data_IF_915121205758
#
_entry.id   IF_915121205758
#
_cell.length_a   1.000
_cell.length_b   1.000
_cell.length_c   1.000
_cell.angle_alpha   90.00
_cell.angle_beta   90.00
_cell.angle_gamma   90.00
#
_symmetry.space_group_name_H-M   'P 1'
#
loop_
_entity.id
_entity.type
_entity.pdbx_description
1 polymer ?
#
# COMPACT_ATOMS: atom_id res chain seq x y z
N UNK A 1 -6.49 -27.60 6.51
CA UNK A 1 -5.99 -27.02 5.43
C UNK A 1 -4.17 -27.88 5.31
N UNK A 2 -3.72 -28.36 4.58
CA UNK A 2 -2.41 -29.02 4.48
C UNK A 2 -0.94 -28.38 4.68
N UNK A 3 -0.48 -28.70 5.46
CA UNK A 3 0.83 -27.70 6.13
C UNK A 3 2.21 -28.02 4.74
N UNK A 4 1.51 -29.10 4.10
CA UNK A 4 2.62 -29.15 2.88
C UNK A 4 2.47 -27.91 1.59
N UNK A 5 1.27 -27.07 1.92
CA UNK A 5 1.23 -26.11 1.21
C UNK A 5 2.42 -24.55 1.30
N UNK A 6 2.72 -24.79 1.84
CA UNK A 6 3.52 -23.63 2.73
C UNK A 6 4.52 -23.05 2.36
N UNK A 7 5.49 -24.58 1.77
CA UNK A 7 6.93 -24.49 1.91
C UNK A 7 7.11 -23.34 0.51
N UNK A 8 6.40 -22.88 -0.48
CA UNK A 8 7.13 -21.98 -1.48
C UNK A 8 6.61 -20.47 -1.33
N UNK A 9 6.33 -19.97 -0.58
CA UNK A 9 5.95 -18.23 -0.05
C UNK A 9 7.30 -17.61 0.04
N UNK A 10 8.53 -18.35 -0.19
CA UNK A 10 9.65 -17.29 -0.17
C UNK A 10 10.39 -17.77 -1.12
N UNK A 11 10.71 -17.36 -1.99
CA UNK A 11 11.62 -18.35 -3.35
C UNK A 11 13.41 -18.40 -2.70
N UNK A 12 13.80 -19.50 -3.29
CA UNK A 12 14.82 -20.00 -3.02
C UNK A 12 15.62 -18.93 -2.07
N UNK A 13 16.87 -19.25 -0.94
CA UNK A 13 17.52 -19.01 -0.42
C UNK A 13 17.08 -18.36 1.04
N UNK A 14 16.64 -18.62 2.03
CA UNK A 14 16.60 -18.46 3.32
C UNK A 14 15.28 -18.70 4.06
N UNK A 15 15.57 -20.16 5.10
CA UNK A 15 14.53 -20.50 5.83
C UNK A 15 13.46 -21.13 5.75
N UNK A 16 13.32 -22.85 5.66
CA UNK A 16 12.12 -23.20 5.89
C UNK A 16 11.15 -22.86 7.35
N UNK A 17 9.78 -23.01 7.14
CA UNK A 17 8.76 -22.37 8.09
C UNK A 17 8.57 -21.43 8.33
N UNK A 18 8.23 -20.45 7.37
CA UNK A 18 6.57 -19.75 7.85
C UNK A 18 5.41 -19.90 7.21
N UNK A 19 4.78 -20.09 8.17
CA UNK A 19 2.94 -20.24 7.89
C UNK A 19 2.47 -19.09 7.64
N UNK A 20 1.26 -19.42 6.87
CA UNK A 20 0.09 -19.23 6.81
C UNK A 20 -0.60 -19.43 7.75
N UNK A 21 -1.40 -19.15 8.67
CA UNK A 21 -2.25 -19.30 9.49
C UNK A 21 -3.82 -19.22 9.23
N UNK A 22 -4.63 -20.04 9.41
CA UNK A 22 -6.53 -19.14 8.83
C UNK A 22 -6.68 -18.81 10.16
N UNK A 23 -7.48 -17.81 10.22
CA UNK A 23 -8.21 -17.47 10.87
C UNK A 23 -8.83 -18.30 12.56
N UNK A 24 -8.53 -17.21 13.74
CA UNK A 24 -9.01 -17.78 15.02
C UNK A 24 -7.70 -17.97 15.78
N UNK A 25 -7.23 -17.05 16.36
CA UNK A 25 -5.79 -17.41 17.58
C UNK A 25 -4.47 -16.99 17.50
N UNK A 26 -4.40 -15.84 16.50
CA UNK A 26 -3.40 -14.65 16.85
C UNK A 26 -3.73 -14.02 17.76
N UNK A 27 -3.41 -15.00 19.20
CA UNK A 27 -2.82 -14.52 20.54
C UNK A 27 -0.95 -13.58 20.17
N UNK A 28 -0.99 -12.60 20.13
CA UNK A 28 -0.08 -11.29 20.66
C UNK A 28 1.15 -11.93 20.02
N UNK A 29 1.97 -11.32 19.03
CA UNK A 29 3.41 -11.63 18.95
C UNK A 29 4.62 -11.91 18.31
N UNK A 30 4.34 -12.44 16.70
CA UNK A 30 5.02 -12.66 16.36
C UNK A 30 5.03 -12.40 14.58
N UNK A 31 4.95 -10.82 14.33
CA UNK A 31 4.48 -10.50 13.07
C UNK A 31 5.94 -11.30 12.02
N UNK A 32 5.94 -11.04 10.86
CA UNK A 32 6.95 -11.18 9.90
C UNK A 32 7.77 -10.29 9.68
N UNK A 33 7.89 -9.16 10.23
CA UNK A 33 8.47 -7.68 10.45
C UNK A 33 10.05 -8.25 11.38
N UNK A 34 11.08 -7.14 10.56
CA UNK A 34 12.37 -7.99 11.42
C UNK A 34 12.91 -9.44 11.41
N UNK A 35 12.44 -10.23 10.69
CA UNK A 35 12.80 -11.41 10.67
C UNK A 35 13.83 -12.11 10.16
N UNK A 36 14.55 -11.00 9.35
CA UNK A 36 15.66 -11.14 8.51
C UNK A 36 15.14 -11.86 6.76
N UNK A 37 14.37 -11.96 6.63
CA UNK A 37 13.39 -12.41 5.52
C UNK A 37 14.56 -11.74 4.24
N UNK A 38 14.83 -12.50 3.19
CA UNK A 38 15.53 -12.31 2.13
C UNK A 38 14.84 -12.54 0.87
N UNK A 39 15.26 -12.24 -0.32
CA UNK A 39 15.13 -12.81 -1.59
C UNK A 39 13.88 -12.07 -2.66
N UNK A 40 12.67 -12.41 -2.75
CA UNK A 40 11.72 -12.12 -3.60
C UNK A 40 10.32 -12.70 -2.94
N UNK A 41 9.13 -11.89 -3.23
CA UNK A 41 8.22 -12.33 -2.70
C UNK A 41 7.28 -13.02 -4.12
N UNK A 42 7.15 -14.51 -3.37
CA UNK A 42 6.14 -15.57 -4.44
C UNK A 42 4.90 -15.29 -4.74
N UNK A 43 4.72 -15.88 -5.93
CA UNK A 43 3.12 -15.26 -6.17
C UNK A 43 2.47 -16.56 -5.65
N UNK A 44 2.85 -17.23 -4.79
CA UNK A 44 2.20 -18.28 -3.77
C UNK A 44 1.59 -17.35 -2.89
N UNK A 45 2.08 -15.84 -2.66
CA UNK A 45 1.61 -15.36 -1.54
C UNK A 45 0.09 -15.49 -1.81
N UNK A 46 -0.43 -15.66 -3.03
CA UNK A 46 -1.81 -15.35 -3.59
C UNK A 46 -2.79 -16.57 -3.16
N UNK A 47 -2.36 -17.63 -2.87
CA UNK A 47 -2.95 -18.71 -2.08
C UNK A 47 -3.32 -18.50 -0.74
N UNK A 48 -2.78 -17.37 -0.18
CA UNK A 48 -3.24 -16.79 0.92
C UNK A 48 -4.62 -16.05 1.40
N UNK A 49 -5.74 -16.77 0.93
CA UNK A 49 -6.99 -15.60 0.82
C UNK A 49 -7.83 -15.23 1.68
N UNK A 50 -7.60 -16.19 3.13
CA UNK A 50 -8.26 -16.00 4.30
C UNK A 50 -7.11 -15.13 4.84
N UNK A 51 -6.01 -14.06 4.79
CA UNK A 51 -4.86 -13.64 5.53
C UNK A 51 -5.91 -11.87 5.37
N UNK A 52 -5.80 -11.79 7.05
CA UNK A 52 -6.48 -10.42 7.48
C UNK A 52 -5.13 -9.27 7.36
N UNK A 53 -3.81 -9.80 7.41
CA UNK A 53 -3.16 -8.56 7.71
C UNK A 53 -1.38 -9.95 7.53
N UNK A 54 -1.31 -9.09 6.50
CA UNK A 54 0.39 -8.83 6.50
C UNK A 54 0.85 -8.00 6.77
N UNK A 55 2.10 -8.07 7.25
CA UNK A 55 3.28 -7.06 7.72
C UNK A 55 4.85 -8.18 7.56
N UNK A 56 5.28 -7.63 6.56
CA UNK A 56 7.00 -8.19 6.10
C UNK A 56 8.08 -6.43 6.64
N UNK A 57 7.10 -5.67 7.34
CA UNK A 57 8.71 -4.63 7.44
C UNK A 57 10.27 -4.79 8.02
N UNK A 58 10.49 -4.00 7.62
CA UNK A 58 12.10 -4.33 8.17
C UNK A 58 12.69 -5.30 7.88
N UNK A 59 12.76 -6.02 6.81
CA UNK A 59 13.57 -7.17 6.00
C UNK A 59 14.35 -6.49 5.12
N UNK A 60 15.46 -6.24 5.14
CA UNK A 60 16.03 -5.24 4.37
C UNK A 60 16.81 -5.91 3.33
N UNK A 61 16.71 -7.47 3.27
CA UNK A 61 16.64 -8.75 2.14
C UNK A 61 16.15 -9.11 1.38
N UNK A 62 15.04 -8.64 1.54
CA UNK A 62 13.44 -8.93 0.89
C UNK A 62 12.92 -7.94 0.26
N UNK A 63 12.91 -7.95 -1.18
CA UNK A 63 12.99 -6.96 -2.32
C UNK A 63 12.30 -7.84 -3.76
N UNK A 64 12.78 -7.13 -4.67
CA UNK A 64 11.79 -7.26 -6.21
C UNK A 64 10.44 -6.67 -6.44
N UNK A 65 10.09 -7.24 -7.57
CA UNK A 65 8.72 -6.68 -7.64
C UNK A 65 7.68 -7.53 -6.35
N UNK A 66 6.59 -6.49 -6.45
CA UNK A 66 5.46 -6.65 -5.63
C UNK A 66 4.81 -8.07 -6.74
N UNK A 67 4.60 -8.79 -5.97
CA UNK A 67 3.81 -9.77 -7.04
C UNK A 67 1.98 -9.90 -7.73
N UNK A 68 1.55 -9.53 -8.32
CA UNK A 68 0.08 -9.27 -8.91
C UNK A 68 -0.14 -10.36 -8.08
N UNK A 69 0.05 -11.38 -7.68
CA UNK A 69 -1.23 -12.66 -6.85
C UNK A 69 -1.20 -11.74 -5.54
N UNK A 70 -0.41 -10.88 -5.50
CA UNK A 70 -1.16 -10.11 -3.69
C UNK A 70 -2.45 -9.54 -4.22
N UNK A 71 -3.09 -9.39 -5.02
CA UNK A 71 -4.32 -9.21 -5.42
C UNK A 71 -5.11 -10.12 -5.11
N UNK A 72 -5.29 -11.51 -4.57
CA UNK A 72 -5.68 -12.66 -4.42
C UNK A 72 -5.86 -12.76 -3.20
N UNK A 73 -5.69 -11.76 -1.79
CA UNK A 73 -6.12 -11.52 -0.73
C UNK A 73 -7.01 -11.08 -0.39
N UNK A 74 -8.00 -11.54 -1.13
CA UNK A 74 -9.84 -10.57 -0.83
C UNK A 74 -10.00 -10.10 0.83
N UNK A 75 -9.58 -11.08 1.44
CA UNK A 75 -9.71 -10.39 3.06
C UNK A 75 -8.99 -9.78 3.57
N UNK A 76 -7.68 -9.59 2.70
CA UNK A 76 -6.74 -8.44 3.49
C UNK A 76 -6.93 -7.23 3.91
N UNK A 77 -7.31 -6.60 5.32
CA UNK A 77 -7.67 -5.39 5.72
C UNK A 77 -6.25 -4.37 6.27
N UNK A 78 -5.19 -4.95 6.14
CA UNK A 78 -3.81 -4.25 6.49
C UNK A 78 -2.71 -5.55 5.60
N UNK A 79 -1.86 -4.09 5.00
CA UNK A 79 -1.01 -4.80 4.28
C UNK A 79 0.00 -3.42 4.26
N UNK A 80 1.31 -4.07 5.07
CA UNK A 80 2.33 -3.35 5.40
C UNK A 80 3.93 -4.16 4.79
N UNK A 81 4.73 -3.56 4.18
CA UNK A 81 5.74 -3.52 3.80
C UNK A 81 7.38 -2.47 3.66
N UNK A 82 7.07 -1.96 5.09
CA UNK A 82 7.85 -0.44 4.86
C UNK A 82 9.75 -1.30 5.21
N UNK A 83 10.35 -0.51 4.92
CA UNK A 83 11.77 0.04 4.91
C UNK A 83 12.57 -1.66 4.75
N UNK A 84 11.87 -2.31 2.78
CA UNK A 84 12.22 -3.10 2.76
C UNK A 84 13.17 -3.08 1.53
N UNK A 85 13.67 -3.86 0.38
CA UNK A 85 14.49 -3.80 -0.68
C UNK A 85 13.29 -4.09 -2.08
N UNK A 86 11.66 -3.81 -1.90
CA UNK A 86 10.80 -3.58 -3.17
C UNK A 86 11.04 -2.72 -4.47
N UNK A 87 11.06 -3.46 -5.24
CA UNK A 87 10.91 -2.42 -6.47
C UNK A 87 10.13 -2.94 -7.88
N UNK A 88 10.53 -1.78 -9.07
CA UNK A 88 9.55 -1.46 -9.87
C UNK A 88 8.34 -1.34 -9.65
N UNK A 89 7.09 -1.49 -10.15
CA UNK A 89 5.78 -0.89 -10.02
C UNK A 89 5.07 -1.26 -9.27
N UNK A 90 4.01 -0.51 -8.61
CA UNK A 90 2.81 -0.87 -7.83
C UNK A 90 1.86 -1.64 -8.83
N UNK A 91 1.82 -3.19 -8.14
CA UNK A 91 1.03 -3.58 -9.15
C UNK A 91 -0.42 -2.94 -8.97
N UNK A 92 -1.82 -2.98 -9.79
CA UNK A 92 -2.65 -2.63 -10.09
C UNK A 92 -3.77 -3.47 -9.20
N UNK A 93 -3.44 -4.25 -9.10
CA UNK A 93 -3.91 -5.71 -8.66
C UNK A 93 -4.24 -5.39 -6.94
N UNK A 94 -3.53 -4.69 -6.43
CA UNK A 94 -3.85 -4.12 -4.83
C UNK A 94 -4.76 -3.08 -5.04
N UNK A 95 -5.36 -2.55 -5.93
CA UNK A 95 -6.90 -2.25 -5.98
C UNK A 95 -7.83 -3.05 -5.84
N UNK A 96 -7.75 -4.50 -6.06
CA UNK A 96 -8.80 -5.86 -5.94
C UNK A 96 -9.11 -5.75 -4.51
N UNK A 97 -8.44 -5.20 -3.73
CA UNK A 97 -8.10 -5.66 -2.12
C UNK A 97 -8.95 -4.83 -1.43
N UNK A 98 -10.65 -4.76 -1.74
CA UNK A 98 -11.99 -4.15 -1.51
C UNK A 98 -11.84 -3.85 0.18
N UNK A 99 -11.44 -5.02 0.96
CA UNK A 99 -11.57 -4.93 2.59
C UNK A 99 -10.34 -4.06 3.06
N UNK A 100 -9.37 -3.63 1.75
CA UNK A 100 -8.08 -2.91 2.47
C UNK A 100 -7.89 -1.51 3.06
N UNK A 101 -7.85 -1.34 4.68
CA UNK A 101 -7.90 -0.30 5.48
C UNK A 101 -6.80 0.49 5.46
N UNK A 102 -5.98 -0.28 5.57
CA UNK A 102 -4.10 0.05 5.79
C UNK A 102 -3.20 -0.64 5.09
N UNK A 103 -2.82 0.90 4.36
CA UNK A 103 -1.93 0.47 3.50
C UNK A 103 -0.23 1.28 3.35
N UNK A 104 0.63 0.04 3.64
CA UNK A 104 2.02 1.04 3.89
C UNK A 104 3.27 0.62 2.90
N UNK A 105 3.60 0.94 2.35
CA UNK A 105 4.63 0.67 1.16
C UNK A 105 6.06 1.86 1.20
N UNK A 106 6.15 2.38 2.21
CA UNK A 106 6.99 3.48 2.03
C UNK A 106 8.39 2.88 2.70
N UNK A 107 10.01 4.00 2.45
CA UNK A 107 11.03 3.73 2.58
C UNK A 107 11.45 1.97 1.55
N UNK A 108 10.98 1.86 0.32
CA UNK A 108 11.47 1.04 -0.97
C UNK A 108 11.89 2.05 -1.65
N UNK A 109 12.22 1.11 -3.42
CA UNK A 109 12.80 1.67 -4.17
C UNK A 109 11.81 1.40 -5.43
N UNK A 110 10.20 1.55 -4.66
CA UNK A 110 9.30 1.24 -6.00
C UNK A 110 9.36 2.60 -7.14
N UNK A 111 9.05 1.96 -8.03
CA UNK A 111 8.98 2.94 -9.14
C UNK A 111 7.59 3.32 -10.14
N UNK A 112 7.46 3.97 -11.30
CA UNK A 112 6.26 4.14 -12.24
C UNK A 112 5.61 4.78 -11.36
N UNK A 113 3.92 4.67 -11.43
CA UNK A 113 2.73 5.54 -11.59
C UNK A 113 2.04 5.34 -10.42
N UNK A 114 1.31 5.91 -9.18
CA UNK A 114 0.35 5.49 -8.45
C UNK A 114 -0.81 4.73 -9.41
N UNK A 115 -1.22 3.57 -9.27
CA UNK A 115 -2.05 2.74 -9.87
C UNK A 115 -3.58 3.84 -9.76
N UNK A 116 -4.21 3.98 -10.97
CA UNK A 116 -5.53 4.85 -10.44
C UNK A 116 -6.09 3.89 -9.66
N UNK A 117 -5.88 2.15 -10.35
CA UNK A 117 -7.31 1.08 -9.30
C UNK A 117 -7.54 1.31 -8.02
N UNK A 118 -6.08 1.91 -7.41
CA UNK A 118 -6.59 2.70 -5.54
C UNK A 118 -7.59 3.34 -5.52
N UNK A 119 -8.13 4.00 -6.80
CA UNK A 119 -9.65 4.58 -6.03
C UNK A 119 -10.70 3.23 -5.86
N UNK A 120 -10.67 2.10 -6.21
CA UNK A 120 -11.60 1.05 -5.48
C UNK A 120 -11.24 0.16 -4.46
N UNK A 121 -9.94 1.51 -3.68
CA UNK A 121 -10.15 0.77 -1.79
C UNK A 121 -10.87 1.88 -1.23
N UNK A 122 -12.14 1.76 -1.17
CA UNK A 122 -13.02 2.54 -0.54
C UNK A 122 -13.10 2.17 0.97
N UNK A 123 -12.63 1.45 1.70
CA UNK A 123 -12.25 1.65 3.10
C UNK A 123 -11.03 1.63 3.37
N UNK A 124 -10.08 2.82 2.22
CA UNK A 124 -8.72 2.71 2.96
C UNK A 124 -8.92 3.82 3.51
N UNK A 125 -7.89 4.06 4.65
CA UNK A 125 -7.88 5.00 6.65
C UNK A 125 -6.41 5.73 5.88
N UNK A 126 -5.73 4.45 5.73
CA UNK A 126 -3.99 4.74 5.70
C UNK A 126 -3.68 4.67 4.49
N UNK A 127 -2.76 5.55 4.35
CA UNK A 127 -2.30 5.07 2.46
C UNK A 127 -0.74 5.84 2.41
N UNK A 128 0.32 5.22 2.66
CA UNK A 128 1.36 5.54 2.69
C UNK A 128 2.58 4.82 1.93
N UNK A 129 2.79 5.67 0.76
CA UNK A 129 3.91 5.08 -0.27
C UNK A 129 4.96 6.11 -0.70
N UNK A 130 5.55 7.10 0.87
CA UNK A 130 6.35 7.71 1.10
C UNK A 130 7.27 6.92 0.71
N UNK A 131 8.74 7.86 0.43
CA UNK A 131 10.60 7.66 0.51
C UNK A 131 10.07 6.21 -0.33
N UNK A 132 9.54 6.62 -1.56
CA UNK A 132 10.27 5.67 -2.74
C UNK A 132 10.66 6.49 -4.13
N UNK A 133 9.86 5.99 -5.36
CA UNK A 133 10.90 6.59 -6.53
C UNK A 133 9.51 6.74 -7.46
N UNK A 134 8.47 7.18 -7.30
CA UNK A 134 7.66 7.00 -7.83
C UNK A 134 7.02 8.52 -8.93
N UNK A 135 6.61 8.40 -9.49
CA UNK A 135 6.51 9.13 -10.85
C UNK A 135 5.38 9.64 -11.18
N UNK A 136 4.93 10.64 -12.09
CA UNK A 136 3.71 10.36 -13.17
C UNK A 136 2.48 11.29 -11.77
N UNK A 137 1.74 11.66 -12.72
CA UNK A 137 0.66 12.43 -11.91
C UNK A 137 -0.09 11.77 -10.59
N UNK A 138 -0.54 12.62 -9.66
CA UNK A 138 -1.34 11.89 -8.45
C UNK A 138 -3.33 11.26 -9.33
N UNK A 139 -3.69 10.41 -9.60
CA UNK A 139 -4.67 9.59 -10.45
C UNK A 139 -5.84 10.40 -10.02
N UNK A 140 -6.73 11.01 -10.76
CA UNK A 140 -8.03 11.18 -10.65
C UNK A 140 -8.68 10.12 -11.92
N UNK A 141 -10.27 10.31 -11.21
CA UNK A 141 -11.21 9.77 -11.68
C UNK A 141 -11.48 10.34 -12.89
N UNK A 142 -11.17 9.11 -14.30
CA UNK A 142 -11.67 9.79 -15.66
C UNK A 142 -12.24 8.74 -16.41
N UNK A 143 -13.39 8.92 -17.10
CA UNK A 143 -14.46 7.91 -17.53
C UNK A 143 -14.54 7.01 -16.66
N UNK A 144 -14.14 5.80 -17.45
CA UNK A 144 -14.74 4.76 -16.33
C UNK A 144 -13.32 4.12 -15.23
N UNK A 145 -12.35 4.85 -15.67
CA UNK A 145 -11.16 4.73 -14.72
C UNK A 145 -11.25 5.57 -13.22
N UNK A 146 -11.08 4.66 -12.11
CA UNK A 146 -11.17 5.00 -10.91
C UNK A 146 -9.71 5.88 -10.45
N UNK A 147 -9.94 6.88 -9.70
CA UNK A 147 -8.55 7.65 -8.71
C UNK A 147 -9.25 7.62 -7.91
N UNK A 148 -7.70 8.40 -7.39
CA UNK A 148 -7.59 8.92 -5.60
C UNK A 148 -8.65 9.83 -4.91
N UNK A 149 -9.42 10.67 -5.84
CA UNK A 149 -10.25 11.65 -5.20
C UNK A 149 -11.68 10.37 -4.91
N UNK A 150 -11.55 8.61 -5.12
CA UNK A 150 -13.17 7.94 -4.38
C UNK A 150 -12.75 7.98 -3.39
N UNK A 151 -11.70 7.56 -2.73
CA UNK A 151 -11.29 7.77 -1.26
C UNK A 151 -11.40 8.65 -0.34
N UNK A 152 -12.38 8.63 -0.04
CA UNK A 152 -13.75 9.90 0.63
C UNK A 152 -13.21 9.50 2.21
N UNK A 153 -12.82 7.94 2.63
CA UNK A 153 -12.76 7.19 3.99
C UNK A 153 -11.07 7.55 4.38
N UNK A 154 -9.97 8.02 3.25
CA UNK A 154 -8.53 8.20 3.91
C UNK A 154 -8.64 8.92 4.67
N UNK A 155 -7.44 9.15 5.71
CA UNK A 155 -7.00 9.96 6.39
C UNK A 155 -5.76 10.79 6.54
N UNK A 156 -4.81 9.75 5.96
CA UNK A 156 -3.66 9.77 5.85
C UNK A 156 -3.11 10.01 4.28
N UNK A 157 -2.41 10.66 4.32
CA UNK A 157 -2.36 10.87 2.68
C UNK A 157 -0.73 10.82 3.02
N UNK A 158 0.26 10.13 2.98
CA UNK A 158 1.45 10.17 2.98
C UNK A 158 2.58 9.19 1.52
N UNK A 159 2.06 10.69 0.56
CA UNK A 159 3.20 10.65 -0.46
C UNK A 159 4.32 11.30 -0.70
N UNK A 160 5.06 12.13 0.57
CA UNK A 160 6.29 12.52 0.39
C UNK A 160 7.54 11.85 0.14
N UNK A 161 8.29 12.54 -0.14
CA UNK A 161 9.69 11.77 -0.65
C UNK A 161 9.92 11.07 -2.37
N UNK A 162 9.03 11.32 -3.33
CA UNK A 162 9.17 10.97 -4.31
C UNK A 162 9.30 11.95 -5.60
N UNK A 163 9.04 11.31 -6.50
CA UNK A 163 9.05 12.11 -7.97
C UNK A 163 7.71 12.23 -8.57
N UNK A 164 6.64 12.60 -7.61
CA UNK A 164 5.20 12.72 -8.74
C UNK A 164 5.22 13.92 -9.56
N UNK A 165 4.53 14.29 -10.21
CA UNK A 165 4.93 15.34 -10.64
C UNK A 165 3.22 15.91 -11.40
N UNK A 166 3.35 17.18 -11.66
CA UNK A 166 1.95 17.80 -12.12
C UNK A 166 1.17 18.68 -10.47
N UNK A 167 -0.26 19.03 -11.00
CA UNK A 167 -0.60 19.58 -9.47
C UNK A 167 -1.23 19.02 -9.16
N UNK A 168 -1.68 18.95 -7.29
CA UNK A 168 -2.24 18.54 -6.45
C UNK A 168 -3.68 18.76 -7.35
N UNK A 169 -4.66 17.51 -7.24
CA UNK A 169 -6.10 18.04 -8.22
C UNK A 169 -7.08 18.44 -6.85
N UNK A 170 -7.79 19.34 -7.41
CA UNK A 170 -8.71 19.90 -6.51
C UNK A 170 -9.99 18.71 -6.27
N UNK A 171 -9.90 17.50 -7.06
CA UNK A 171 -10.92 16.60 -6.89
C UNK A 171 -10.51 15.71 -5.65
N UNK A 172 -9.48 15.98 -5.85
CA UNK A 172 -8.95 15.06 -4.49
C UNK A 172 -9.27 14.62 -3.46
N UNK A 173 -9.77 16.04 -2.87
CA UNK A 173 -10.33 16.65 -1.58
C UNK A 173 -11.41 16.59 -1.60
N UNK A 174 -12.69 16.49 -0.87
CA UNK A 174 -14.38 16.54 -0.49
C UNK A 174 -14.46 16.78 0.72
N UNK A 175 -15.30 17.96 1.02
CA UNK A 175 -16.19 18.86 2.24
C UNK A 175 -16.50 17.25 3.20
N UNK A 176 -16.74 16.16 2.39
CA UNK A 176 -17.16 14.75 3.41
C UNK A 176 -15.84 14.32 4.02
N UNK A 177 -14.78 14.66 3.57
CA UNK A 177 -13.35 13.91 4.19
C UNK A 177 -12.86 14.19 5.54
N UNK A 178 -12.19 13.55 6.05
CA UNK A 178 -11.99 14.05 7.97
C UNK A 178 -10.18 13.59 7.47
N UNK A 179 -9.32 14.66 7.34
CA UNK A 179 -8.53 14.52 6.77
C UNK A 179 -7.53 14.71 8.36
N UNK A 180 -6.51 13.67 8.46
CA UNK A 180 -5.28 14.15 9.83
C UNK A 180 -4.51 14.42 9.16
N UNK A 181 -3.29 13.83 7.98
CA UNK A 181 -2.16 14.09 7.67
C UNK A 181 -2.12 13.83 6.33
N UNK A 182 -1.49 15.26 5.77
CA UNK A 182 -1.45 15.35 4.63
C UNK A 182 0.16 15.74 3.97
N UNK A 183 1.05 14.30 3.53
CA UNK A 183 2.78 14.97 3.11
C UNK A 183 2.80 14.26 1.61
N UNK A 184 3.21 15.65 1.30
CA UNK A 184 3.15 15.61 -0.34
C UNK A 184 4.87 16.21 -0.42
N UNK A 185 5.16 16.98 0.97
CA UNK A 185 6.92 17.53 0.20
C UNK A 185 7.66 16.51 -0.30
N UNK A 186 9.11 17.04 -0.89
CA UNK A 186 9.95 16.02 -1.39
C UNK A 186 9.50 15.61 -2.37
N UNK A 187 8.56 15.78 -3.36
CA UNK A 187 7.89 15.68 -4.98
C UNK A 187 8.23 16.48 -5.65
N UNK A 188 8.17 16.94 -7.28
CA UNK A 188 8.20 17.52 -8.26
C UNK A 188 6.89 18.06 -8.47
N UNK A 189 5.49 18.18 -7.61
CA UNK A 189 4.39 18.95 -7.76
C UNK A 189 4.32 20.11 -7.86
N UNK A 190 3.72 20.75 -8.74
CA UNK A 190 3.82 22.35 -9.16
C UNK A 190 2.28 22.58 -8.97
N UNK A 191 2.25 24.40 -8.97
CA UNK A 191 0.50 24.64 -9.04
C UNK A 191 0.54 25.01 -7.37
N UNK A 192 -0.46 25.76 -6.73
CA UNK A 192 -0.39 25.94 -5.68
C UNK A 192 -1.45 24.59 -4.60
N UNK A 193 -1.94 24.73 -3.57
CA UNK A 193 -2.30 23.93 -2.44
C UNK A 193 -3.96 24.36 -3.21
N UNK A 194 -4.28 23.40 -3.12
CA UNK A 194 -6.13 23.41 -3.40
C UNK A 194 -7.08 23.99 -3.08
N UNK A 195 -7.78 24.58 -3.23
CA UNK A 195 -9.16 25.63 -2.51
C UNK A 195 -9.66 24.33 -1.81
N UNK A 196 -9.47 23.25 -2.61
CA UNK A 196 -10.74 21.96 -2.01
C UNK A 196 -10.12 21.47 -0.71
N UNK A 197 -9.24 21.71 -0.13
CA UNK A 197 -8.26 21.02 1.02
C UNK A 197 -8.77 22.22 2.30
N UNK A 198 -9.10 23.39 1.42
CA UNK A 198 -10.34 24.60 3.17
C UNK A 198 -10.86 23.81 3.24
N UNK A 199 -12.09 23.36 2.12
CA UNK A 199 -13.38 22.81 2.54
C UNK A 199 -13.38 21.47 3.66
N UNK A 200 -12.14 20.88 3.60
CA UNK A 200 -12.20 19.55 4.66
C UNK A 200 -12.64 20.52 5.88
N UNK A 201 -13.44 19.90 6.49
CA UNK A 201 -14.25 20.26 8.09
C UNK A 201 -13.31 20.01 8.91
N UNK A 202 -12.15 19.10 9.22
CA UNK A 202 -11.80 18.78 10.03
C UNK A 202 -10.15 18.06 9.80
N UNK A 203 -9.42 19.31 10.28
CA UNK A 203 -7.64 19.05 9.89
C UNK A 203 -7.07 19.15 11.06
N UNK A 204 -6.68 17.70 11.91
CA UNK A 204 -6.22 17.62 13.13
C UNK A 204 -4.25 17.99 12.49
N UNK A 205 -3.82 19.07 13.08
CA UNK A 205 -2.69 19.49 12.77
C UNK A 205 -1.85 18.95 14.52
N UNK A 206 -1.06 18.62 14.32
CA UNK A 206 -0.13 17.81 15.83
C UNK A 206 1.31 17.92 15.20
#
# INVERSE_FOLDING_TARGET
MDFNRCKGVLGNGGVPELIAVKGSAWKAGRGLSSMGLKGTLSGDIGQLTELLSLDLSYNNDLGGPITKSIGNLKRITTLIMVACSFSGSIPSEIGDLEDLSYLALNSNNLTGIIPPSFGKLSKLYWFDIADNQLTGPIPVSSGSTPGLDQLLHAKHFHFNKNQLSGTIPESLFSSNMTLIHILFDGNRLTGGIPESLGLVTKLEVL
#
